data_IF_931998714298
#
_entry.id   IF_931998714298
#
_cell.length_a   1.000
_cell.length_b   1.000
_cell.length_c   1.000
_cell.angle_alpha   90.00
_cell.angle_beta   90.00
_cell.angle_gamma   90.00
#
_symmetry.space_group_name_H-M   'P 1'
#
loop_
_entity.id
_entity.type
_entity.pdbx_description
1 polymer ?
#
# COMPACT_ATOMS: atom_id res chain seq x y z
N UNK A 1 15.82 0.07 12.69
CA UNK A 1 15.09 -0.30 11.21
C UNK A 1 15.98 1.06 10.62
N UNK A 2 15.19 0.95 9.14
CA UNK A 2 15.73 2.04 8.27
C UNK A 2 14.47 2.41 7.65
N UNK A 3 14.57 3.64 7.41
CA UNK A 3 12.83 4.23 6.80
C UNK A 3 13.36 5.11 5.52
N UNK A 4 12.67 5.44 4.07
CA UNK A 4 12.90 6.22 3.49
C UNK A 4 12.52 7.42 3.43
N UNK A 5 12.86 8.63 3.27
CA UNK A 5 12.62 10.14 3.90
C UNK A 5 11.18 10.54 2.71
N UNK A 6 10.75 9.68 1.95
CA UNK A 6 9.72 10.04 0.98
C UNK A 6 8.93 9.14 1.78
N UNK A 7 8.69 7.49 2.11
CA UNK A 7 7.97 6.92 2.94
C UNK A 7 7.55 7.79 4.28
N UNK A 8 8.45 8.58 4.81
CA UNK A 8 8.64 9.30 5.86
C UNK A 8 7.29 10.25 5.96
N UNK A 9 7.75 11.33 5.13
CA UNK A 9 6.91 12.08 4.71
C UNK A 9 5.44 11.89 3.99
N UNK A 10 5.39 10.68 3.43
CA UNK A 10 4.09 10.01 2.99
C UNK A 10 3.34 9.49 4.49
N UNK A 11 3.85 8.77 5.59
CA UNK A 11 2.86 8.66 6.43
C UNK A 11 2.38 9.78 6.96
N UNK A 12 3.22 10.60 7.51
CA UNK A 12 3.24 12.45 8.10
C UNK A 12 2.39 13.20 7.20
N UNK A 13 1.95 13.01 6.28
CA UNK A 13 1.14 13.59 5.38
C UNK A 13 0.07 12.99 4.95
N UNK A 14 -0.47 11.92 4.77
CA UNK A 14 -1.64 11.02 5.22
C UNK A 14 -2.43 11.49 6.41
N UNK A 15 -1.45 10.78 7.47
CA UNK A 15 -1.89 11.47 9.10
C UNK A 15 -2.66 12.49 9.14
N UNK A 16 -1.56 13.59 8.17
CA UNK A 16 -2.20 15.09 8.42
C UNK A 16 -3.63 15.00 8.18
N UNK A 17 -3.35 14.91 6.86
CA UNK A 17 -4.60 14.58 5.70
C UNK A 17 -5.54 13.81 6.50
N UNK A 18 -5.58 12.82 6.97
CA UNK A 18 -6.69 12.07 7.79
C UNK A 18 -6.98 12.76 8.60
N UNK A 19 -6.45 13.49 9.83
CA UNK A 19 -7.04 14.29 10.99
C UNK A 19 -7.77 15.27 10.26
N UNK A 20 -7.63 15.89 9.05
CA UNK A 20 -8.33 17.16 8.71
C UNK A 20 -9.52 16.83 8.04
N UNK A 21 -9.92 15.84 7.51
CA UNK A 21 -10.90 15.09 7.38
C UNK A 21 -12.03 14.84 7.87
N UNK A 22 -13.30 14.20 7.21
CA UNK A 22 -14.88 14.27 8.10
C UNK A 22 -14.28 13.13 9.04
N UNK A 23 -13.55 12.52 8.70
CA UNK A 23 -13.58 10.72 9.51
C UNK A 23 -12.14 11.07 10.74
N UNK A 24 -11.31 12.14 10.17
CA UNK A 24 -10.13 12.89 11.55
C UNK A 24 -10.10 11.98 12.84
N UNK A 25 -10.89 11.65 13.52
CA UNK A 25 -11.22 10.73 14.66
C UNK A 25 -10.91 9.30 14.76
N UNK A 26 -11.51 8.39 13.29
CA UNK A 26 -11.18 7.37 13.30
C UNK A 26 -9.68 6.63 12.83
N UNK A 27 -9.25 5.72 13.40
CA UNK A 27 -8.05 5.21 13.42
C UNK A 27 -7.76 4.85 11.63
N UNK A 28 -6.46 5.24 11.56
CA UNK A 28 -5.87 4.60 9.84
C UNK A 28 -4.60 4.06 10.01
N UNK A 29 -4.36 3.51 9.20
CA UNK A 29 -3.06 2.24 8.57
C UNK A 29 -2.66 2.22 7.56
N UNK A 30 -1.05 1.69 7.47
CA UNK A 30 -0.61 1.45 6.33
C UNK A 30 0.45 0.38 6.75
N UNK A 31 0.14 -0.49 5.38
CA UNK A 31 0.68 -1.65 5.38
C UNK A 31 2.50 -1.38 4.73
N UNK A 32 3.88 -1.62 5.99
CA UNK A 32 4.82 -2.08 5.02
C UNK A 32 5.51 -2.69 4.07
N UNK A 33 6.04 -2.15 3.33
CA UNK A 33 6.76 -3.35 2.18
C UNK A 33 7.96 -2.70 1.97
N UNK A 34 8.96 -3.68 2.00
CA UNK A 34 10.44 -3.46 2.42
C UNK A 34 11.39 -4.61 1.48
N UNK A 35 12.95 -4.51 2.08
CA UNK A 35 13.59 -5.65 2.34
C UNK A 35 14.42 -5.72 3.64
N UNK A 36 14.66 -7.06 3.30
CA UNK A 36 15.14 -7.30 4.89
C UNK A 36 16.61 -7.81 4.90
N UNK A 37 17.74 -6.80 5.46
CA UNK A 37 19.01 -7.73 5.51
C UNK A 37 19.16 -8.12 6.41
N UNK A 38 20.58 -8.90 7.11
CA UNK A 38 20.71 -9.66 8.01
C UNK A 38 19.90 -8.70 9.21
N UNK A 39 20.67 -7.59 10.04
CA UNK A 39 19.90 -7.07 10.94
C UNK A 39 19.50 -5.88 10.71
N UNK A 40 18.98 -5.88 9.45
CA UNK A 40 18.12 -4.36 8.97
C UNK A 40 16.85 -4.90 8.44
N UNK A 41 16.00 -3.81 8.30
CA UNK A 41 14.78 -4.08 8.12
C UNK A 41 14.46 -2.56 7.18
N UNK A 42 14.77 -2.58 5.59
CA UNK A 42 14.45 -0.96 5.28
C UNK A 42 12.93 -0.97 4.34
N UNK A 43 12.45 -0.21 4.85
CA UNK A 43 11.00 0.09 4.56
C UNK A 43 11.17 1.24 3.43
N UNK A 44 10.34 0.51 2.19
CA UNK A 44 10.98 1.16 0.99
C UNK A 44 9.13 1.68 0.35
N UNK A 45 8.28 1.06 0.85
CA UNK A 45 6.61 1.55 0.38
C UNK A 45 5.73 1.27 1.40
N UNK A 46 4.67 1.97 1.51
CA UNK A 46 3.65 2.16 2.04
C UNK A 46 2.11 1.67 1.37
N UNK A 47 1.32 1.01 1.95
CA UNK A 47 -0.27 0.95 1.48
C UNK A 47 -1.14 1.37 2.16
N UNK A 48 -1.94 2.09 2.22
CA UNK A 48 -3.12 2.69 3.38
C UNK A 48 -3.72 1.81 3.23
N UNK A 49 -5.07 1.68 4.09
CA UNK A 49 -5.49 0.84 4.68
C UNK A 49 -6.77 0.27 3.91
N UNK A 50 -7.35 1.87 3.26
CA UNK A 50 -8.36 1.83 2.67
C UNK A 50 -9.18 3.37 2.81
N UNK A 51 -9.60 3.72 2.05
CA UNK A 51 -10.40 4.65 1.97
C UNK A 51 -11.44 4.38 2.39
N UNK A 52 -12.37 3.45 2.38
CA UNK A 52 -13.93 2.61 2.49
C UNK A 52 -13.39 1.89 3.44
N UNK A 53 -12.19 1.53 4.40
CA UNK A 53 -11.75 0.52 5.43
C UNK A 53 -13.03 0.73 6.84
N UNK A 54 -13.20 -0.59 7.17
CA UNK A 54 -13.99 -0.16 8.11
C UNK A 54 -13.01 0.13 9.64
N UNK A 55 -13.32 1.28 10.12
CA UNK A 55 -12.36 1.90 11.25
C UNK A 55 -13.41 2.95 12.32
N UNK A 56 -12.90 2.71 13.33
CA UNK A 56 -13.68 3.57 14.38
C UNK A 56 -12.41 4.37 15.32
N UNK A 57 -12.72 4.80 16.07
CA UNK A 57 -12.23 5.28 16.98
C UNK A 57 -10.73 4.29 17.75
N UNK A 58 -10.95 2.89 17.78
CA UNK A 58 -10.51 2.19 18.45
C UNK A 58 -9.95 0.79 17.46
N UNK A 59 -10.19 1.18 16.41
CA UNK A 59 -10.40 -0.18 15.22
C UNK A 59 -9.93 0.53 13.79
N UNK A 60 -9.22 -0.05 13.54
CA UNK A 60 -8.87 -0.10 11.81
C UNK A 60 -9.15 -1.28 11.16
N UNK A 61 -9.57 -1.74 10.38
CA UNK A 61 -9.33 -3.12 9.70
C UNK A 61 -9.29 -2.89 7.90
N UNK A 62 -7.69 -3.38 7.97
CA UNK A 62 -7.42 -2.88 6.83
C UNK A 62 -8.30 -3.62 4.98
N UNK A 63 -8.14 -3.36 4.16
CA UNK A 63 -8.72 -3.62 2.71
C UNK A 63 -7.44 -4.51 2.35
N UNK A 64 -7.18 -5.96 2.73
CA UNK A 64 -6.49 -6.87 2.39
C UNK A 64 -6.18 -7.47 1.09
N UNK A 65 -7.52 -7.20 0.54
CA UNK A 65 -7.48 -7.59 -0.96
C UNK A 65 -7.06 -6.43 -1.77
N UNK A 66 -7.03 -5.00 -1.97
CA UNK A 66 -6.79 -3.70 -2.36
C UNK A 66 -5.02 -4.18 -2.12
N UNK A 67 -4.84 -4.35 -0.75
CA UNK A 67 -3.23 -4.16 -0.48
C UNK A 67 -2.66 -5.56 -1.28
N UNK A 68 -3.04 -6.56 -1.42
CA UNK A 68 -2.33 -7.60 -1.92
C UNK A 68 -2.42 -7.30 -3.23
N UNK A 69 -3.04 -6.46 -4.31
CA UNK A 69 -3.35 -6.67 -5.75
C UNK A 69 -1.97 -4.97 -6.02
N UNK A 70 -2.39 -4.05 -5.21
CA UNK A 70 -1.44 -3.34 -5.06
C UNK A 70 -0.04 -3.53 -5.00
N UNK A 71 0.66 -4.38 -3.67
CA UNK A 71 1.76 -5.25 -3.55
C UNK A 71 2.18 -5.83 -4.96
N UNK A 72 1.48 -6.24 -5.47
CA UNK A 72 2.12 -6.86 -6.68
C UNK A 72 2.92 -6.06 -7.26
N UNK A 73 1.32 -5.21 -8.09
CA UNK A 73 2.12 -3.93 -8.75
C UNK A 73 3.42 -3.42 -8.31
N UNK A 74 3.56 -2.68 -6.61
CA UNK A 74 4.76 -1.96 -6.11
C UNK A 74 6.01 -3.11 -6.76
N UNK A 75 5.74 -4.47 -6.52
CA UNK A 75 6.74 -5.69 -6.72
C UNK A 75 7.38 -5.54 -8.42
N UNK A 76 6.68 -5.26 -9.05
CA UNK A 76 6.92 -5.04 -10.51
C UNK A 76 8.35 -3.87 -10.23
N UNK A 77 8.30 -3.08 -9.79
CA UNK A 77 9.37 -2.01 -8.97
C UNK A 77 11.09 -2.43 -8.81
N UNK A 78 10.51 -3.48 -7.42
CA UNK A 78 11.50 -4.23 -6.88
C UNK A 78 10.72 -5.47 -6.69
N UNK A 79 11.66 -6.80 -6.80
CA UNK A 79 10.96 -8.25 -7.08
C UNK A 79 11.15 -8.52 -5.25
N UNK A 80 12.16 -8.04 -4.79
CA UNK A 80 12.38 -8.33 -3.35
C UNK A 80 11.70 -7.84 -1.98
N UNK A 81 11.29 -6.78 -2.47
CA UNK A 81 10.02 -6.55 -1.67
C UNK A 81 9.48 -7.65 -0.49
N UNK A 82 9.35 -7.48 0.85
CA UNK A 82 8.35 -8.15 1.39
C UNK A 82 7.30 -7.29 2.53
N UNK A 83 6.36 -8.23 2.99
CA UNK A 83 5.69 -7.06 3.91
C UNK A 83 6.51 -7.40 4.95
N UNK A 84 6.75 -6.24 5.63
CA UNK A 84 7.85 -5.87 6.70
C UNK A 84 6.86 -5.80 8.07
N UNK A 85 5.74 -5.11 8.03
CA UNK A 85 4.94 -4.33 9.15
C UNK A 85 3.49 -3.67 9.05
N UNK A 86 3.42 -2.93 9.76
CA UNK A 86 1.91 -2.24 9.92
C UNK A 86 1.97 -1.12 10.87
N UNK A 87 1.84 -0.07 10.26
CA UNK A 87 1.88 1.66 10.85
C UNK A 87 0.52 1.80 10.87
N UNK A 88 -0.59 1.96 12.25
CA UNK A 88 -1.85 2.64 12.51
C UNK A 88 -1.42 3.81 13.25
N UNK A 89 -2.91 4.68 13.45
CA UNK A 89 -3.11 5.75 14.17
C UNK A 89 -3.58 5.53 15.69
N UNK A 90 -3.42 5.90 16.61
CA UNK A 90 -4.68 6.37 17.62
C UNK A 90 -5.05 7.53 18.11
N UNK A 91 -7.01 7.97 17.60
CA UNK A 91 -6.98 9.19 17.62
C UNK A 91 -7.02 9.73 18.95
N UNK A 92 -6.80 8.92 20.22
CA UNK A 92 -6.63 9.07 21.79
C UNK A 92 -5.38 9.31 22.05
N UNK A 93 -4.98 9.38 23.50
CA UNK A 93 -3.65 9.74 23.88
C UNK A 93 -3.13 8.29 24.22
N UNK A 94 -3.34 7.15 23.59
CA UNK A 94 -2.89 6.03 23.83
C UNK A 94 -1.75 6.04 22.89
N UNK A 95 -0.36 6.08 23.46
CA UNK A 95 1.20 6.21 22.75
C UNK A 95 1.79 4.90 22.63
N UNK A 96 0.95 3.57 22.92
CA UNK A 96 1.43 2.07 22.70
C UNK A 96 0.61 1.40 22.21
N UNK A 97 1.12 -0.12 21.87
CA UNK A 97 -0.02 -1.22 21.15
C UNK A 97 -0.84 -1.39 22.15
N UNK A 98 -2.12 -1.37 21.86
CA UNK A 98 -3.35 -1.93 22.65
C UNK A 98 -2.95 -3.44 23.07
N UNK A 99 -3.61 -4.14 23.99
CA UNK A 99 -3.49 -5.83 23.99
C UNK A 99 -4.25 -6.32 23.10
N UNK A 100 -5.10 -5.73 22.18
CA UNK A 100 -5.89 -6.40 20.95
C UNK A 100 -4.44 -6.38 19.88
N UNK A 101 -4.05 -5.34 19.68
CA UNK A 101 -3.00 -5.07 18.59
C UNK A 101 -1.71 -6.15 19.16
N UNK A 102 -1.73 -6.22 20.19
CA UNK A 102 -0.13 -7.68 20.54
C UNK A 102 -0.75 -8.67 20.22
N UNK A 103 -1.92 -8.96 20.55
CA UNK A 103 -2.39 -10.38 19.99
C UNK A 103 -2.70 -10.57 18.60
N UNK A 104 -3.59 -9.41 17.43
CA UNK A 104 -3.18 -9.50 16.62
C UNK A 104 -1.77 -9.54 15.74
N UNK A 105 -1.36 -9.02 16.34
CA UNK A 105 0.07 -8.28 15.37
C UNK A 105 1.02 -9.75 15.87
N UNK A 106 0.92 -10.47 16.61
CA UNK A 106 1.63 -11.67 17.18
C UNK A 106 1.02 -13.06 16.62
N UNK A 107 0.35 -12.99 16.09
CA UNK A 107 -0.34 -13.89 14.92
C UNK A 107 -0.01 -13.94 13.72
N UNK A 108 0.16 -12.35 13.00
CA UNK A 108 0.42 -12.00 11.94
C UNK A 108 1.79 -12.40 11.62
N UNK A 109 2.34 -12.29 12.57
CA UNK A 109 4.32 -12.10 12.50
C UNK A 109 4.60 -13.51 12.37
N UNK A 110 3.93 -14.62 12.59
CA UNK A 110 4.09 -15.91 12.56
C UNK A 110 3.66 -15.97 11.04
N UNK A 111 2.97 -15.40 10.39
CA UNK A 111 3.24 -15.61 8.86
C UNK A 111 4.16 -14.88 7.98
N UNK A 112 4.88 -13.99 8.65
CA UNK A 112 5.85 -13.52 7.73
C UNK A 112 7.17 -14.25 7.73
N UNK A 113 7.75 -13.75 6.62
CA UNK A 113 9.41 -14.24 6.35
C UNK A 113 10.49 -13.51 7.85
N UNK A 114 11.03 -14.55 8.40
CA UNK A 114 11.38 -14.17 9.54
C UNK A 114 10.89 -14.23 10.79
N UNK A 115 9.48 -14.26 11.13
CA UNK A 115 8.85 -14.65 11.64
C UNK A 115 9.00 -12.99 13.64
N UNK A 116 9.46 -11.78 12.57
CA UNK A 116 9.34 -10.89 12.98
C UNK A 116 8.90 -9.89 12.45
N UNK A 117 8.07 -8.79 13.16
CA UNK A 117 7.64 -7.36 12.27
C UNK A 117 8.07 -6.47 12.94
N UNK A 118 7.46 -5.47 12.25
CA UNK A 118 8.01 -3.72 12.41
C UNK A 118 6.35 -3.29 12.83
N UNK A 119 6.31 -2.53 13.45
CA UNK A 119 4.82 -1.73 13.91
C UNK A 119 5.29 -0.23 14.05
N UNK A 120 4.49 0.85 14.32
CA UNK A 120 4.32 1.86 14.63
C UNK A 120 2.94 2.46 15.21
N UNK A 121 3.04 2.82 16.12
CA UNK A 121 1.54 3.96 16.50
C UNK A 121 1.76 5.33 16.00
N UNK A 122 0.90 5.55 15.93
CA UNK A 122 0.50 7.20 15.47
C UNK A 122 -0.19 8.11 16.58
N UNK A 123 0.00 8.82 16.56
CA UNK A 123 -0.55 9.76 18.10
C UNK A 123 -0.26 11.44 17.30
N UNK A 124 -1.70 12.27 17.80
CA UNK A 124 -1.58 13.33 17.90
C UNK A 124 -1.62 14.29 18.51
N UNK A 125 -0.58 14.17 19.27
CA UNK A 125 0.18 14.66 20.89
C UNK A 125 1.23 14.93 21.17
N UNK A 126 2.01 15.05 19.86
CA UNK A 126 3.61 15.58 19.60
C UNK A 126 3.55 16.81 20.97
N UNK A 127 4.24 16.88 21.79
CA UNK A 127 4.38 18.24 22.50
C UNK A 127 4.61 19.27 21.31
N UNK A 128 4.00 20.45 21.13
CA UNK A 128 4.50 21.18 20.21
C UNK A 128 6.18 22.00 21.25
N UNK A 129 6.93 21.64 20.98
CA UNK A 129 8.87 21.89 20.95
C UNK A 129 8.28 23.39 21.53
N UNK A 130 8.56 23.81 23.45
CA UNK A 130 8.12 25.06 23.66
C UNK A 130 8.96 26.42 22.59
N UNK A 131 9.96 26.20 21.16
CA UNK A 131 10.76 27.01 20.89
C UNK A 131 9.08 27.13 19.57
N UNK A 132 8.58 26.87 19.32
CA UNK A 132 7.81 26.98 18.14
C UNK A 132 8.25 26.96 16.87
N UNK A 133 9.75 26.46 16.24
CA UNK A 133 9.90 26.43 15.20
C UNK A 133 10.94 25.07 14.93
N UNK A 134 11.09 24.38 15.98
CA UNK A 134 11.10 22.91 15.32
C UNK A 134 9.92 22.32 14.55
N UNK A 135 10.02 22.15 13.29
CA UNK A 135 8.99 21.32 12.40
C UNK A 135 9.14 19.69 12.31
N UNK A 136 10.55 19.09 12.84
CA UNK A 136 10.03 17.88 13.64
C UNK A 136 11.58 17.48 14.32
N UNK A 137 11.06 16.73 15.03
CA UNK A 137 11.96 15.94 16.52
C UNK A 137 12.28 14.49 16.48
N UNK A 138 13.35 13.76 16.91
CA UNK A 138 13.23 12.47 17.71
C UNK A 138 13.37 12.19 19.41
N UNK A 139 12.37 12.70 19.47
CA UNK A 139 12.65 13.14 21.50
C UNK A 139 13.33 11.74 22.12
N UNK A 140 12.77 10.01 21.33
CA UNK A 140 13.69 8.94 22.08
C UNK A 140 14.01 8.29 20.31
N UNK A 141 15.31 7.16 20.56
CA UNK A 141 15.54 6.50 19.19
C UNK A 141 14.36 5.59 18.53
N UNK A 142 13.46 5.73 18.75
CA UNK A 142 12.28 4.67 18.38
C UNK A 142 10.92 6.27 17.99
N UNK A 143 11.49 7.13 18.32
CA UNK A 143 9.89 8.27 18.05
C UNK A 143 10.80 10.06 17.24
N UNK A 144 9.32 9.73 15.98
CA UNK A 144 9.60 10.84 15.20
C UNK A 144 8.48 11.51 15.67
N UNK A 145 8.12 12.91 15.17
CA UNK A 145 7.37 14.30 15.36
C UNK A 145 7.49 14.72 14.19
N UNK A 146 6.51 15.50 13.42
CA UNK A 146 6.12 16.50 12.87
C UNK A 146 4.96 17.08 13.06
N UNK A 147 4.96 18.83 13.14
CA UNK A 147 4.03 19.51 14.02
C UNK A 147 3.82 18.88 14.93
N UNK A 148 2.24 18.46 15.34
CA UNK A 148 1.40 18.15 16.48
C UNK A 148 1.15 16.32 16.51
N UNK A 149 2.03 15.54 15.08
CA UNK A 149 1.93 14.06 14.81
C UNK A 149 3.35 13.51 15.85
N UNK A 150 2.87 12.67 15.69
CA UNK A 150 3.95 12.02 16.47
C UNK A 150 4.08 10.38 15.70
N UNK A 151 4.70 9.53 15.50
CA UNK A 151 4.96 8.03 15.45
C UNK A 151 5.75 7.36 16.18
N UNK A 152 5.56 6.32 16.87
CA UNK A 152 6.68 5.49 18.33
C UNK A 152 6.61 4.03 17.57
N UNK A 153 7.67 3.70 17.17
CA UNK A 153 7.80 2.77 16.52
C UNK A 153 8.65 1.24 17.29
N UNK A 154 8.44 -0.14 16.52
CA UNK A 154 8.21 -1.42 17.91
C UNK A 154 8.71 -1.91 16.65
N UNK A 155 9.34 -3.67 17.00
CA UNK A 155 9.20 -4.72 16.44
C UNK A 155 9.10 -5.46 17.70
N UNK A 156 7.80 -6.97 17.11
CA UNK A 156 7.93 -8.10 17.49
C UNK A 156 8.12 -9.22 16.96
N UNK A 157 9.06 -10.07 17.64
CA UNK A 157 8.84 -11.54 16.95
C UNK A 157 8.27 -12.54 17.39
N UNK A 158 7.90 -13.20 16.60
CA UNK A 158 6.61 -14.66 16.95
C UNK A 158 5.70 -15.24 18.18
N UNK A 159 7.60 -15.53 18.92
CA UNK A 159 7.43 -16.03 20.03
C UNK A 159 7.94 -14.63 21.68
N UNK A 160 7.90 -13.53 20.94
CA UNK A 160 7.93 -11.99 21.90
C UNK A 160 6.69 -12.03 22.84
N UNK A 161 7.22 -11.84 24.17
CA UNK A 161 5.96 -11.65 24.92
C UNK A 161 5.80 -10.44 25.31
N UNK A 162 6.41 -9.42 24.45
CA UNK A 162 5.64 -7.89 24.59
C UNK A 162 7.06 -7.60 23.47
N UNK A 163 6.73 -6.14 22.61
CA UNK A 163 6.72 -5.41 21.59
C UNK A 163 8.25 -4.67 22.53
N UNK A 164 9.35 -4.81 21.29
CA UNK A 164 10.70 -3.97 21.48
C UNK A 164 10.79 -2.42 20.77
N UNK A 165 11.23 -1.11 21.85
CA UNK A 165 11.33 -0.61 20.75
C UNK A 165 12.55 -0.37 19.71
N UNK A 166 11.76 0.31 18.81
CA UNK A 166 12.83 -0.26 17.32
C UNK A 166 13.32 1.19 16.89
N UNK A 167 14.70 1.12 17.41
CA UNK A 167 15.51 2.49 16.53
C UNK A 167 15.38 2.65 15.11
N UNK A 168 15.40 4.17 14.88
CA UNK A 168 14.95 4.09 13.47
C UNK A 168 15.90 5.11 13.05
N UNK A 169 15.97 4.69 11.74
CA UNK A 169 17.17 5.96 10.84
C UNK A 169 16.85 5.50 9.72
N UNK A 170 16.97 7.44 9.30
CA UNK A 170 16.08 8.27 8.03
C UNK A 170 16.98 8.04 7.07
N UNK A 171 16.92 7.64 5.71
CA UNK A 171 17.93 7.85 4.82
C UNK A 171 17.23 8.31 3.71
N UNK A 172 17.82 8.70 2.61
CA UNK A 172 17.34 9.42 1.27
C UNK A 172 17.01 8.41 0.28
N UNK A 173 15.78 8.03 -0.24
CA UNK A 173 14.99 7.31 -0.74
C UNK A 173 13.85 7.30 -1.41
N UNK A 174 13.22 6.53 -1.85
CA UNK A 174 11.86 6.49 -2.56
C UNK A 174 10.79 5.95 -1.89
N UNK A 175 9.38 6.22 -1.67
CA UNK A 175 8.53 5.49 -1.61
C UNK A 175 8.14 4.56 -2.93
N UNK A 176 8.40 3.69 -2.67
CA UNK A 176 8.06 3.11 -4.69
C UNK A 176 6.49 2.75 -4.52
N UNK A 177 5.56 3.11 -3.81
CA UNK A 177 4.36 2.82 -4.17
C UNK A 177 3.24 4.34 -4.21
N UNK A 178 4.37 5.35 -3.94
CA UNK A 178 3.83 6.92 -4.10
C UNK A 178 3.09 7.16 -5.43
N UNK A 179 3.47 6.99 -6.72
CA UNK A 179 2.41 6.63 -7.93
C UNK A 179 0.59 5.94 -7.70
N UNK A 180 0.96 4.95 -6.81
CA UNK A 180 0.22 4.16 -6.88
C UNK A 180 -1.68 5.20 -5.93
N UNK A 181 -0.94 5.85 -5.20
CA UNK A 181 -1.88 6.65 -4.20
C UNK A 181 -3.10 7.54 -5.23
N UNK A 182 -2.98 7.97 -6.34
CA UNK A 182 -3.88 8.86 -7.62
C UNK A 182 -4.78 7.75 -8.09
N UNK A 183 -4.42 6.37 -7.73
CA UNK A 183 -5.02 5.11 -8.51
C UNK A 183 -5.22 4.46 -7.47
N UNK A 184 -5.27 4.33 -6.03
CA UNK A 184 -5.90 3.85 -5.32
C UNK A 184 -7.27 3.38 -5.05
N UNK A 185 -8.18 4.20 -5.69
CA UNK A 185 -9.45 3.84 -5.57
C UNK A 185 -9.88 2.61 -6.42
N UNK A 186 -9.30 2.55 -7.33
CA UNK A 186 -9.38 1.71 -8.66
C UNK A 186 -8.63 0.02 -7.80
N UNK A 187 -7.99 -0.06 -7.12
CA UNK A 187 -7.60 -0.94 -6.31
C UNK A 187 -8.35 -1.09 -5.57
N UNK A 188 -9.08 -0.17 -4.90
CA UNK A 188 -10.35 -0.82 -3.72
C UNK A 188 -11.69 -1.45 -4.93
N UNK A 189 -12.28 -0.33 -5.22
CA UNK A 189 -13.36 -0.90 -6.60
C UNK A 189 -13.20 -2.02 -7.17
N UNK A 190 -11.89 -2.48 -7.37
CA UNK A 190 -11.41 -4.13 -8.48
C UNK A 190 -11.21 -5.04 -7.94
N UNK A 191 -10.57 -4.79 -6.56
CA UNK A 191 -9.37 -5.83 -6.08
C UNK A 191 -10.12 -7.46 -6.04
N UNK A 192 -10.66 -7.72 -6.00
CA UNK A 192 -11.17 -8.90 -6.61
C UNK A 192 -11.12 -9.59 -7.68
N UNK A 193 -11.54 -8.95 -8.41
CA UNK A 193 -11.50 -9.19 -9.82
C UNK A 193 -9.74 -9.12 -10.51
N UNK A 194 -9.34 -7.86 -9.88
CA UNK A 194 -7.95 -7.76 -10.52
C UNK A 194 -6.76 -8.90 -9.88
N UNK A 195 -7.07 -9.41 -8.70
CA UNK A 195 -6.25 -10.70 -8.17
C UNK A 195 -6.73 -11.60 -8.79
N UNK A 196 -7.84 -11.83 -9.06
CA UNK A 196 -8.38 -12.88 -10.55
C UNK A 196 -7.37 -13.21 -11.27
N UNK A 197 -7.49 -12.00 -12.41
CA UNK A 197 -6.61 -11.75 -13.61
C UNK A 197 -5.69 -12.21 -12.90
N UNK A 198 -4.60 -11.92 -11.72
CA UNK A 198 -3.24 -11.95 -11.95
C UNK A 198 -3.11 -13.04 -11.23
N UNK A 199 -4.13 -13.83 -10.98
CA UNK A 199 -3.85 -15.26 -10.32
C UNK A 199 -3.99 -16.59 -11.69
N UNK A 200 -5.12 -15.94 -12.60
CA UNK A 200 -5.42 -17.32 -13.56
C UNK A 200 -4.61 -16.82 -14.84
N UNK A 201 -4.08 -15.29 -15.47
CA UNK A 201 -2.98 -15.41 -16.14
C UNK A 201 -1.64 -14.79 -15.84
N UNK A 202 -0.81 -15.69 -17.04
CA UNK A 202 0.88 -15.38 -16.65
C UNK A 202 0.75 -13.61 -17.17
N UNK A 203 1.95 -13.23 -17.01
CA UNK A 203 2.44 -11.53 -17.20
C UNK A 203 2.03 -10.41 -17.11
N UNK A 204 0.77 -10.54 -15.76
CA UNK A 204 0.22 -9.71 -15.48
C UNK A 204 0.39 -8.45 -14.71
N UNK A 205 0.60 -6.87 -15.49
CA UNK A 205 1.68 -5.93 -14.91
C UNK A 205 0.37 -5.04 -14.78
N UNK A 206 0.76 -4.00 -14.10
CA UNK A 206 -0.34 -3.06 -13.25
C UNK A 206 0.37 -1.83 -13.46
N UNK A 207 0.28 -0.33 -14.20
CA UNK A 207 0.95 0.37 -14.50
C UNK A 207 0.11 1.93 -13.95
N UNK A 208 0.65 2.59 -13.95
CA UNK A 208 -0.17 4.22 -13.62
C UNK A 208 0.36 4.82 -15.00
N UNK A 209 -0.90 5.19 -15.56
CA UNK A 209 -1.06 5.89 -17.11
C UNK A 209 -1.63 7.31 -17.16
N UNK A 210 -1.53 8.15 -18.19
CA UNK A 210 -2.32 9.15 -18.12
C UNK A 210 -3.66 8.96 -18.57
N UNK A 211 -4.66 9.03 -17.82
CA UNK A 211 -6.50 9.00 -17.70
C UNK A 211 -6.88 10.12 -18.59
N UNK A 212 -8.18 10.25 -19.35
CA UNK A 212 -8.95 11.56 -19.26
C UNK A 212 -9.32 12.55 -18.37
N UNK A 213 -9.54 11.19 -17.11
CA UNK A 213 -10.12 11.80 -15.50
C UNK A 213 -8.77 11.96 -14.64
N UNK A 214 -7.63 12.24 -15.22
CA UNK A 214 -6.38 12.22 -14.57
C UNK A 214 -5.62 10.60 -14.68
N UNK A 215 -4.42 10.92 -13.30
CA UNK A 215 -4.08 9.13 -13.68
C UNK A 215 -4.98 8.70 -13.27
N UNK A 216 -4.42 7.12 -13.95
CA UNK A 216 -5.67 5.92 -14.32
C UNK A 216 -4.53 4.74 -13.84
N UNK A 217 -5.46 3.51 -13.65
CA UNK A 217 -4.94 2.29 -13.43
C UNK A 217 -4.96 1.37 -14.67
N UNK A 218 -3.74 1.32 -15.81
CA UNK A 218 -3.55 -0.01 -16.49
C UNK A 218 -3.45 -1.48 -16.13
N UNK A 219 -4.07 -2.32 -16.90
CA UNK A 219 -3.59 -4.00 -16.23
C UNK A 219 -3.58 -4.30 -17.70
N UNK A 220 -2.23 -4.49 -17.60
CA UNK A 220 -1.88 -5.23 -19.17
C UNK A 220 -1.54 -7.05 -18.65
N UNK A 221 -2.52 -7.65 -20.01
CA UNK A 221 -2.47 -9.14 -19.93
C UNK A 221 -1.07 -9.47 -21.24
N UNK A 222 0.25 -9.69 -20.48
CA UNK A 222 0.57 -10.09 -21.76
C UNK A 222 0.42 -11.52 -22.79
N UNK A 223 0.26 -11.32 -23.63
CA UNK A 223 0.20 -13.00 -25.08
C UNK A 223 1.37 -13.35 -24.86
N UNK A 224 1.74 -14.77 -25.46
CA UNK A 224 2.55 -15.77 -25.95
C UNK A 224 3.41 -14.91 -26.68
N UNK A 225 3.17 -14.23 -27.71
CA UNK A 225 4.08 -13.48 -29.15
C UNK A 225 4.38 -11.99 -28.14
N UNK A 226 5.77 -12.00 -28.45
CA UNK A 226 6.15 -11.02 -27.64
C UNK A 226 5.79 -9.39 -28.57
N UNK A 227 5.44 -8.82 -27.27
CA UNK A 227 4.60 -7.23 -28.15
C UNK A 227 3.08 -6.99 -28.25
N UNK A 228 2.58 -7.83 -27.62
CA UNK A 228 0.68 -8.45 -28.05
C UNK A 228 0.53 -8.74 -26.28
N UNK A 229 -0.75 -7.84 -26.80
CA UNK A 229 -1.33 -7.97 -25.22
C UNK A 229 -2.73 -7.33 -24.76
N UNK A 230 -3.30 -7.72 -24.01
CA UNK A 230 -4.64 -7.09 -23.71
C UNK A 230 -4.30 -6.03 -22.58
N UNK A 231 -4.62 -4.81 -23.07
CA UNK A 231 -4.56 -3.76 -21.88
C UNK A 231 -6.05 -2.99 -21.64
N UNK A 232 -5.70 -3.22 -20.36
CA UNK A 232 -7.44 -2.26 -19.78
C UNK A 232 -7.06 -1.52 -18.93
N UNK A 233 -7.46 -0.16 -19.43
CA UNK A 233 -7.61 0.91 -18.60
C UNK A 233 -8.36 1.69 -17.74
N UNK A 234 -8.56 1.84 -16.25
CA UNK A 234 -9.28 2.20 -15.57
C UNK A 234 -8.93 3.40 -14.93
N UNK A 235 -10.05 4.24 -15.65
CA UNK A 235 -9.82 6.11 -15.51
C UNK A 235 -11.49 6.28 -15.18
N UNK A 236 -11.38 6.79 -13.88
CA UNK A 236 -12.78 6.92 -12.92
C UNK A 236 -13.41 6.08 -13.34
N UNK A 237 -14.67 5.67 -13.82
CA UNK A 237 -15.98 5.28 -14.30
C UNK A 237 -15.93 4.24 -15.14
N UNK A 238 -14.78 4.61 -15.75
CA UNK A 238 -14.95 4.04 -17.29
C UNK A 238 -13.97 2.68 -17.63
N UNK A 239 -14.06 2.09 -17.99
CA UNK A 239 -13.03 0.85 -18.90
C UNK A 239 -12.79 0.82 -19.68
N UNK A 240 -11.91 0.98 -20.47
CA UNK A 240 -11.02 1.37 -21.65
C UNK A 240 -10.18 -0.53 -22.38
N UNK A 241 -10.71 -1.35 -23.06
CA UNK A 241 -10.08 -2.04 -23.30
C UNK A 241 -9.57 -2.08 -24.91
N UNK A 242 -8.11 -2.12 -25.16
CA UNK A 242 -6.82 -2.06 -26.00
C UNK A 242 -6.26 -3.53 -26.24
N UNK A 243 -6.29 -3.69 -27.33
CA UNK A 243 -5.81 -5.41 -27.69
C UNK A 243 -4.35 -4.79 -28.67
N UNK A 244 -3.20 -5.00 -28.01
CA UNK A 244 -2.04 -4.64 -28.65
C UNK A 244 -1.68 -6.08 -29.06
N UNK A 245 -0.82 -5.58 -30.59
CA UNK A 245 -0.27 -6.17 -31.50
C UNK A 245 0.41 -5.82 -32.65
N UNK A 246 1.71 -6.13 -31.23
CA UNK A 246 3.51 -5.33 -31.95
C UNK A 246 3.52 -3.62 -31.49
N UNK A 247 3.61 -3.63 -32.59
CA UNK A 247 3.48 -1.96 -33.13
C UNK A 247 1.64 -0.89 -33.51
N UNK A 248 0.78 -1.95 -33.46
CA UNK A 248 -0.41 -1.85 -33.38
C UNK A 248 -1.47 -2.09 -32.15
N UNK A 249 -2.45 -0.59 -31.94
CA UNK A 249 -3.07 -0.86 -31.12
C UNK A 249 -4.34 -0.53 -31.36
N UNK A 250 -5.62 -1.75 -31.13
CA UNK A 250 -6.57 -1.87 -31.33
C UNK A 250 -8.03 -1.56 -30.24
N UNK A 251 -8.45 -0.70 -30.05
CA UNK A 251 -9.73 -0.66 -29.30
C UNK A 251 -10.77 -1.37 -29.50
N UNK A 252 -10.95 -2.22 -28.35
CA UNK A 252 -12.55 -3.04 -28.30
C UNK A 252 -13.03 -2.97 -26.82
N UNK A 253 -14.56 -3.65 -27.54
CA UNK A 253 -15.35 -3.22 -27.13
C UNK A 253 -15.86 -5.00 -26.70
N UNK A 254 -15.96 -5.57 -25.42
CA UNK A 254 -15.93 -6.47 -25.11
C UNK A 254 -17.30 -6.87 -24.67
N UNK A 255 -18.28 -6.31 -24.88
CA UNK A 255 -19.63 -5.42 -23.66
C UNK A 255 -19.63 -6.48 -22.49
N UNK A 256 -18.69 -5.86 -21.67
CA UNK A 256 -18.23 -5.90 -20.01
C UNK A 256 -18.28 -5.07 -19.12
N UNK A 257 -18.74 -5.41 -17.71
CA UNK A 257 -18.89 -4.56 -17.42
C UNK A 257 -17.79 -4.33 -16.02
N UNK A 258 -17.30 -5.69 -16.21
CA UNK A 258 -15.97 -5.72 -15.04
C UNK A 258 -14.50 -6.24 -15.76
N UNK A 259 -13.43 -5.88 -15.23
CA UNK A 259 -12.50 -5.71 -16.36
C UNK A 259 -11.96 -7.32 -16.33
N UNK A 260 -12.22 -8.03 -14.87
CA UNK A 260 -11.39 -9.48 -15.76
C UNK A 260 -12.47 -10.26 -16.93
N UNK A 261 -13.63 -10.24 -16.59
CA UNK A 261 -14.82 -10.37 -17.46
C UNK A 261 -14.22 -10.13 -19.32
N UNK A 262 -14.12 -8.31 -19.09
CA UNK A 262 -13.67 -8.16 -20.39
C UNK A 262 -12.86 -8.63 -21.19
N UNK A 263 -11.18 -9.03 -20.12
CA UNK A 263 -10.04 -9.44 -20.52
C UNK A 263 -10.59 -11.08 -21.43
N UNK A 264 -11.59 -11.82 -20.71
CA UNK A 264 -11.45 -12.80 -20.68
C UNK A 264 -12.36 -13.35 -22.27
N UNK A 265 -13.40 -12.71 -22.18
CA UNK A 265 -14.22 -12.27 -23.88
C UNK A 265 -12.78 -12.29 -24.71
N UNK A 266 -12.09 -11.15 -24.56
CA UNK A 266 -11.19 -10.66 -25.65
C UNK A 266 -10.02 -11.87 -25.85
N UNK A 267 -9.40 -12.25 -24.78
CA UNK A 267 -8.60 -13.62 -24.97
C UNK A 267 -9.34 -14.75 -25.65
N UNK A 268 -10.95 -15.21 -25.23
CA UNK A 268 -11.75 -16.04 -25.55
C UNK A 268 -11.93 -15.87 -27.31
N UNK A 269 -12.24 -14.58 -28.05
CA UNK A 269 -12.37 -14.09 -29.72
C UNK A 269 -10.93 -14.39 -30.24
N UNK A 270 -9.64 -13.77 -29.57
CA UNK A 270 -8.47 -13.92 -30.07
C UNK A 270 -8.26 -15.66 -29.81
N UNK A 271 -8.44 -16.31 -28.94
CA UNK A 271 -8.70 -17.78 -29.41
C UNK A 271 -9.40 -18.93 -30.49
N UNK A 272 -10.10 -18.01 -31.16
CA UNK A 272 -11.33 -18.41 -31.83
C UNK A 272 -10.82 -18.09 -33.22
N UNK A 273 -10.13 -17.43 -33.42
CA UNK A 273 -9.22 -16.78 -34.82
C UNK A 273 -7.97 -17.21 -35.55
N UNK A 274 -7.63 -18.17 -33.96
CA UNK A 274 -5.86 -19.23 -34.22
C UNK A 274 -6.56 -20.33 -34.34
#
# INVERSE_FOLDING_TARGET
MVLTDEVNRTLFGEYAAHRAGDRGDEEIGWVLLGVRGPDTATVLATLPAGTERDAGEAHVKFNSAAQAVASRAVRQKDRRLALLGVVHTHPGSLRHPSRGDFQGDRDWVRQLRGGEGVFAIGTADADQNADGTTVGCHPTPNTQCLGGLRFSWYTLAADAKKYQDAALELVIGPDLARDLRPVWPQFEAHAARLDRLAQQQSRVRFEVVEGKYGPALAVVVGLAEPGHGVRVVLDGPEARYVYEAGESAFQVDPEASAPDEGVYRILAELAARG
#
